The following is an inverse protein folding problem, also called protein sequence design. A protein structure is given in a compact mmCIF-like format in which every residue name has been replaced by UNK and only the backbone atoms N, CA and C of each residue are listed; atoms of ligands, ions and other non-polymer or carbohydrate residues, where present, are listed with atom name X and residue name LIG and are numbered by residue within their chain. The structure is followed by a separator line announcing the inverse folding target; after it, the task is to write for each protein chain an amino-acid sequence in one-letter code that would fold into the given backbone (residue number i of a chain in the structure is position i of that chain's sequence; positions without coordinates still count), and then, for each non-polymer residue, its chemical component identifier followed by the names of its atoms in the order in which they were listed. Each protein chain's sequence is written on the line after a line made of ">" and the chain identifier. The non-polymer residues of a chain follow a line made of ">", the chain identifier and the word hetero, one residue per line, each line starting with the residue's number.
data_IF_192785015721
#
_entry.id   IF_192785015721
#
_cell.length_a   1.000
_cell.length_b   1.000
_cell.length_c   1.000
_cell.angle_alpha   90.00
_cell.angle_beta   90.00
_cell.angle_gamma   90.00
#
_symmetry.space_group_name_H-M   'P 1'
#
loop_
_entity.id
_entity.type
_entity.pdbx_description
1 polymer ?
#
# COMPACT_ATOMS: atom_id res chain seq x y z
N UNK A 1 9.47 19.64 -22.23
CA UNK A 1 9.75 18.25 -23.43
C UNK A 1 8.90 17.45 -23.03
N UNK A 2 9.11 16.65 -24.00
CA UNK A 2 8.65 14.92 -24.06
C UNK A 2 9.09 14.00 -22.71
N UNK A 3 10.67 14.77 -22.28
CA UNK A 3 11.51 13.87 -21.45
C UNK A 3 10.86 14.42 -20.15
N UNK A 4 10.69 15.68 -19.85
CA UNK A 4 10.19 16.57 -18.66
C UNK A 4 8.88 15.40 -18.31
N UNK A 5 7.70 15.21 -19.29
CA UNK A 5 6.41 14.66 -18.86
C UNK A 5 6.77 12.98 -18.72
N UNK A 6 7.48 12.67 -19.42
CA UNK A 6 7.85 11.54 -18.70
C UNK A 6 8.66 10.96 -18.06
N UNK A 7 9.45 11.63 -17.29
CA UNK A 7 10.26 12.15 -15.84
C UNK A 7 9.26 12.09 -14.79
N UNK A 8 7.93 12.48 -14.99
CA UNK A 8 6.91 12.98 -14.20
C UNK A 8 5.48 12.08 -13.81
N UNK A 9 5.33 11.14 -15.23
CA UNK A 9 5.14 9.71 -14.84
C UNK A 9 5.83 8.83 -14.27
N UNK A 10 7.02 8.80 -13.89
CA UNK A 10 8.10 7.68 -13.49
C UNK A 10 7.86 7.94 -11.89
N UNK A 11 8.56 9.39 -11.72
CA UNK A 11 8.36 9.66 -10.60
C UNK A 11 7.07 9.75 -9.45
N UNK A 12 5.79 9.87 -10.48
CA UNK A 12 4.58 9.61 -9.53
C UNK A 12 4.28 8.23 -9.36
N UNK A 13 4.78 7.24 -10.48
CA UNK A 13 4.87 5.93 -10.48
C UNK A 13 5.90 5.35 -8.87
N UNK A 14 6.98 5.61 -8.17
CA UNK A 14 8.07 5.39 -7.43
C UNK A 14 7.00 6.46 -6.34
N UNK A 15 6.81 7.41 -6.10
CA UNK A 15 5.97 7.51 -5.50
C UNK A 15 4.49 7.28 -4.86
N UNK A 16 4.08 6.71 -5.78
CA UNK A 16 2.78 5.67 -5.10
C UNK A 16 3.26 4.33 -4.74
N UNK A 17 4.30 3.71 -5.26
CA UNK A 17 4.91 2.21 -5.04
C UNK A 17 5.43 2.41 -3.19
N UNK A 18 6.26 3.73 -3.00
CA UNK A 18 6.48 3.76 -1.53
C UNK A 18 5.57 4.29 -1.00
N UNK A 19 4.53 5.14 -1.19
CA UNK A 19 3.80 5.49 0.13
C UNK A 19 3.07 4.08 0.27
N UNK A 20 2.73 3.67 -0.38
CA UNK A 20 1.65 2.43 -0.26
C UNK A 20 2.32 1.05 0.71
N UNK A 21 3.90 1.31 0.17
CA UNK A 21 4.65 -0.09 0.79
C UNK A 21 4.33 0.73 2.33
N UNK A 22 5.37 1.79 2.46
CA UNK A 22 5.16 2.51 4.00
C UNK A 22 3.77 2.47 4.73
N UNK A 23 2.80 2.57 4.31
CA UNK A 23 1.06 2.15 4.92
C UNK A 23 1.43 1.45 4.59
N UNK A 24 1.85 0.23 4.15
CA UNK A 24 1.21 -0.89 4.77
C UNK A 24 2.30 -1.38 5.62
N UNK A 25 3.37 -1.37 5.83
CA UNK A 25 4.27 -1.53 6.80
C UNK A 25 3.83 -1.22 8.17
N UNK A 26 3.41 0.40 8.19
CA UNK A 26 2.79 1.06 9.44
C UNK A 26 1.80 0.19 10.18
N UNK A 27 0.63 -0.49 9.30
CA UNK A 27 -0.36 -0.76 9.43
C UNK A 27 -0.23 -2.17 9.82
N UNK A 28 0.52 -3.04 9.49
CA UNK A 28 1.32 -4.29 9.97
C UNK A 28 1.67 -4.15 11.24
N UNK A 29 2.71 -3.62 11.11
CA UNK A 29 3.48 -3.10 12.73
C UNK A 29 2.67 -3.06 13.44
N UNK A 30 1.37 -2.39 13.64
CA UNK A 30 0.27 -1.87 14.54
C UNK A 30 -0.15 -3.13 14.52
N UNK A 31 -0.40 -4.32 13.84
CA UNK A 31 -1.06 -5.39 13.90
C UNK A 31 -0.09 -6.22 14.71
N UNK A 32 1.19 -6.06 14.36
CA UNK A 32 2.16 -7.68 14.57
C UNK A 32 2.01 -7.47 16.45
N UNK A 33 2.20 -6.00 16.72
CA UNK A 33 1.88 -5.87 18.45
C UNK A 33 0.93 -6.78 19.20
N UNK A 34 -0.34 -6.91 18.51
CA UNK A 34 -1.27 -7.10 19.18
C UNK A 34 -1.20 -8.48 19.09
N UNK A 35 -1.11 -9.29 17.89
CA UNK A 35 -1.10 -10.70 17.20
C UNK A 35 -0.05 -11.60 18.12
N UNK A 36 0.73 -11.19 18.24
CA UNK A 36 2.35 -11.60 19.20
C UNK A 36 2.26 -12.27 20.22
N UNK A 37 1.36 -10.87 21.32
CA UNK A 37 0.84 -11.52 22.18
C UNK A 37 -0.46 -13.13 22.19
N UNK A 38 -1.11 -12.57 21.39
CA UNK A 38 -2.26 -13.87 20.89
C UNK A 38 -1.23 -15.19 20.50
N UNK A 39 -0.50 -14.85 19.22
CA UNK A 39 0.04 -15.70 18.93
C UNK A 39 0.30 -17.21 20.27
N UNK A 40 1.44 -16.12 20.68
CA UNK A 40 2.04 -16.89 21.67
C UNK A 40 1.12 -17.89 22.91
N UNK A 41 0.26 -17.59 22.87
CA UNK A 41 -0.73 -18.14 24.03
C UNK A 41 -1.12 -19.33 23.54
N UNK A 42 -1.26 -19.09 22.17
CA UNK A 42 -2.31 -20.36 21.25
C UNK A 42 -1.24 -21.27 21.07
N UNK A 43 0.29 -20.84 21.00
CA UNK A 43 1.30 -21.72 20.93
C UNK A 43 1.51 -23.06 21.82
N UNK A 44 1.15 -22.35 23.20
CA UNK A 44 1.48 -22.78 24.53
C UNK A 44 0.46 -23.77 24.74
N UNK A 45 -0.76 -23.61 23.95
CA UNK A 45 -1.67 -25.04 23.78
C UNK A 45 -1.56 -25.82 22.93
N UNK A 46 -0.81 -25.93 22.10
CA UNK A 46 0.23 -26.69 21.06
C UNK A 46 -0.57 -26.24 19.61
N UNK A 47 -1.66 -25.58 19.18
CA UNK A 47 -2.06 -24.63 18.20
C UNK A 47 -0.97 -24.38 17.11
N UNK A 48 -0.51 -24.54 15.73
CA UNK A 48 0.22 -23.79 15.19
C UNK A 48 -0.59 -22.43 14.14
N UNK A 49 -0.06 -21.67 14.18
CA UNK A 49 -1.07 -20.67 14.06
C UNK A 49 -0.16 -20.11 12.57
N UNK A 50 -0.27 -20.02 11.89
CA UNK A 50 0.09 -18.81 10.64
C UNK A 50 0.17 -17.47 10.73
N UNK A 51 0.46 -16.70 11.77
CA UNK A 51 0.37 -15.58 12.11
C UNK A 51 0.93 -14.39 11.21
N UNK A 52 1.51 -14.42 9.98
CA UNK A 52 2.15 -14.16 9.24
C UNK A 52 1.12 -13.43 8.15
N UNK A 53 0.52 -14.64 7.44
CA UNK A 53 -0.82 -15.08 6.42
C UNK A 53 -1.96 -14.14 7.45
N UNK A 54 -1.85 -14.56 8.60
CA UNK A 54 -3.33 -13.99 9.52
C UNK A 54 -3.10 -12.33 9.25
N UNK A 55 -2.09 -11.57 9.71
CA UNK A 55 -1.76 -10.53 9.63
C UNK A 55 -1.88 -9.58 8.52
N UNK A 56 -1.37 -10.29 7.40
CA UNK A 56 -1.45 -9.92 6.40
C UNK A 56 -2.64 -9.82 5.55
N UNK A 57 -3.82 -10.67 5.78
CA UNK A 57 -5.10 -10.66 5.51
C UNK A 57 -5.79 -9.71 6.51
N UNK A 58 -5.87 -9.42 7.35
CA UNK A 58 -6.32 -8.41 8.31
C UNK A 58 -5.87 -7.08 8.13
N UNK A 59 -4.47 -7.09 7.54
CA UNK A 59 -4.01 -5.39 7.09
C UNK A 59 -5.01 -5.14 5.40
N UNK A 60 -5.27 -5.96 4.86
CA UNK A 60 -5.68 -6.13 3.65
C UNK A 60 -7.36 -6.04 3.93
N UNK A 61 -8.09 -6.52 4.51
CA UNK A 61 -9.54 -6.36 4.75
C UNK A 61 -9.61 -5.08 5.73
N UNK A 62 -9.03 -4.71 6.24
CA UNK A 62 -8.92 -3.28 6.95
C UNK A 62 -9.93 -2.64 6.55
N UNK A 63 -10.26 -1.68 7.22
CA UNK A 63 -11.21 -0.29 6.35
C UNK A 63 -10.33 0.76 6.42
N UNK A 64 -9.45 0.57 6.91
CA UNK A 64 -7.78 1.96 7.13
C UNK A 64 -7.21 1.79 5.51
N UNK A 65 -6.61 0.54 5.76
CA UNK A 65 -6.38 -0.16 4.18
C UNK A 65 -7.18 0.24 3.11
N UNK A 66 -7.97 -0.35 3.24
CA UNK A 66 -9.13 -0.09 2.03
C UNK A 66 -9.60 1.06 1.60
N UNK A 67 -9.60 2.31 2.59
CA UNK A 67 -10.25 3.59 2.64
C UNK A 67 -8.68 4.51 2.42
N UNK A 68 -7.53 3.81 2.63
CA UNK A 68 -5.94 4.36 1.86
C UNK A 68 -5.75 4.36 0.32
N UNK A 69 -6.31 3.03 0.28
CA UNK A 69 -5.84 2.64 -0.99
C UNK A 69 -7.01 3.18 -2.09
N UNK A 70 -8.04 3.17 -2.16
CA UNK A 70 -9.10 3.94 -2.80
C UNK A 70 -8.79 5.25 -2.79
N UNK A 71 -8.51 6.11 -2.11
CA UNK A 71 -8.04 7.99 -1.79
C UNK A 71 -6.62 7.66 -3.13
N UNK A 72 -5.88 7.08 -2.58
CA UNK A 72 -4.36 7.23 -3.17
C UNK A 72 -4.60 6.37 -4.69
N UNK A 73 -4.90 5.64 -5.24
CA UNK A 73 -5.33 5.02 -6.28
C UNK A 73 -6.56 6.43 -7.10
N UNK A 74 -7.17 7.33 -6.14
CA UNK A 74 -8.09 8.60 -6.95
C UNK A 74 -6.72 9.66 -7.44
N UNK A 75 -6.36 10.09 -6.06
CA UNK A 75 -5.17 10.77 -6.25
C UNK A 75 -4.34 10.50 -7.32
N UNK A 76 -3.82 9.76 -6.72
CA UNK A 76 -2.70 9.35 -8.09
C UNK A 76 -3.30 8.81 -9.69
N UNK A 77 -4.23 8.60 -9.15
CA UNK A 77 -5.05 8.51 -11.01
C UNK A 77 -5.17 9.80 -11.78
N UNK A 78 -5.49 10.32 -10.95
CA UNK A 78 -6.28 11.74 -11.31
C UNK A 78 -4.97 12.91 -12.13
N UNK A 79 -3.39 12.78 -11.12
CA UNK A 79 -2.12 13.24 -11.25
C UNK A 79 -1.78 12.43 -12.81
N UNK A 80 -2.17 11.10 -13.13
CA UNK A 80 -1.56 10.43 -14.37
C UNK A 80 -2.62 10.55 -15.19
N UNK A 81 -3.47 10.54 -15.39
CA UNK A 81 -4.16 11.25 -16.35
C UNK A 81 -3.44 12.88 -17.36
N UNK A 82 -3.34 13.13 -15.99
CA UNK A 82 -2.91 14.61 -16.31
C UNK A 82 -1.75 14.84 -16.95
N UNK A 83 -1.01 13.81 -16.73
CA UNK A 83 0.65 14.00 -17.24
C UNK A 83 0.50 13.14 -18.46
N UNK A 84 -0.94 11.75 -18.62
CA UNK A 84 -0.68 11.37 -20.17
C UNK A 84 -1.18 12.34 -21.05
N UNK A 85 -2.22 12.92 -20.58
CA UNK A 85 -3.16 14.19 -21.34
C UNK A 85 -1.82 15.16 -21.82
N UNK A 86 -1.26 15.68 -21.11
CA UNK A 86 -0.20 16.83 -21.66
C UNK A 86 1.35 15.64 -22.81
N UNK A 87 1.63 14.48 -22.64
CA UNK A 87 2.50 13.78 -23.19
C UNK A 87 1.40 13.92 -24.49
N UNK A 88 0.08 13.59 -24.81
CA UNK A 88 -0.61 13.51 -25.99
C UNK A 88 -0.65 14.65 -27.09
N UNK A 89 -0.68 16.20 -25.86
CA UNK A 89 0.12 17.19 -26.60
C UNK A 89 1.51 17.60 -27.51
N UNK A 90 2.39 16.10 -26.83
CA UNK A 90 3.61 16.91 -27.04
C UNK A 90 3.91 15.88 -28.56
N UNK A 91 3.29 14.85 -28.57
CA UNK A 91 3.17 14.00 -29.91
C UNK A 91 2.23 13.96 -30.71
#
# INVERSE_FOLDING_TARGET
>A
TLELALNSVEALCQEYTQIKEQTYEQLKSALEGQLQAVAQQVIKQGLKVDVESSIEANVKNSPQWKAFIAEHEKSCGGMFDSHIARLREII
#
